data_IF_297004446947
#
_entry.id   IF_297004446947
#
_cell.length_a   1.000
_cell.length_b   1.000
_cell.length_c   1.000
_cell.angle_alpha   90.00
_cell.angle_beta   90.00
_cell.angle_gamma   90.00
#
_symmetry.space_group_name_H-M   'P 1'
#
loop_
_entity.id
_entity.type
_entity.pdbx_description
1 polymer ?
#
# COMPACT_ATOMS: atom_id res chain seq x y z
N UNK A 1 -23.66 15.57 -20.97
CA UNK A 1 -22.86 15.57 -19.61
C UNK A 1 -22.09 14.29 -19.22
N UNK A 2 -22.12 13.69 -20.16
CA UNK A 2 -22.17 12.11 -19.42
C UNK A 2 -20.73 11.54 -19.61
N UNK A 3 -19.80 12.54 -20.12
CA UNK A 3 -18.29 12.05 -20.62
C UNK A 3 -17.75 13.34 -19.89
N UNK A 4 -18.25 14.54 -19.07
CA UNK A 4 -17.37 16.05 -18.87
C UNK A 4 -15.99 15.51 -17.92
N UNK A 5 -15.94 14.39 -17.33
CA UNK A 5 -14.63 13.82 -16.56
C UNK A 5 -13.32 13.56 -17.05
N UNK A 6 -14.09 12.27 -18.15
CA UNK A 6 -13.34 11.54 -19.16
C UNK A 6 -12.43 12.76 -20.04
N UNK A 7 -13.49 13.78 -20.37
CA UNK A 7 -12.48 14.55 -21.24
C UNK A 7 -11.62 15.40 -20.37
N UNK A 8 -11.59 15.60 -19.18
CA UNK A 8 -10.92 16.31 -17.71
C UNK A 8 -9.72 14.97 -18.13
N UNK A 9 -9.66 13.79 -17.89
CA UNK A 9 -8.46 13.04 -17.44
C UNK A 9 -8.13 12.32 -18.85
N UNK A 10 -8.30 12.43 -20.23
CA UNK A 10 -7.73 12.46 -21.57
C UNK A 10 -7.30 13.66 -21.54
N UNK A 11 -7.33 15.02 -21.51
CA UNK A 11 -6.53 16.29 -21.20
C UNK A 11 -5.50 16.32 -20.26
N UNK A 12 -5.65 15.54 -19.27
CA UNK A 12 -4.22 15.44 -18.10
C UNK A 12 -3.46 14.33 -18.76
N UNK A 13 -3.58 13.35 -19.56
CA UNK A 13 -3.14 12.23 -20.12
C UNK A 13 -2.03 12.87 -21.12
N UNK A 14 -2.77 13.84 -21.90
CA UNK A 14 -2.24 14.67 -22.81
C UNK A 14 -0.60 15.72 -22.47
N UNK A 15 -1.31 16.51 -21.01
CA UNK A 15 -0.25 17.18 -20.33
C UNK A 15 0.60 16.38 -20.02
N UNK A 16 0.19 15.15 -19.22
CA UNK A 16 1.61 14.18 -19.10
C UNK A 16 2.65 13.42 -20.02
N UNK A 17 1.97 13.68 -21.15
CA UNK A 17 2.85 12.71 -22.26
C UNK A 17 3.78 14.18 -22.78
N UNK A 18 3.19 14.96 -22.67
CA UNK A 18 4.01 16.11 -23.31
C UNK A 18 5.06 16.33 -21.94
N UNK A 19 4.98 16.18 -20.98
CA UNK A 19 6.34 16.10 -19.65
C UNK A 19 6.77 14.68 -20.16
N UNK A 20 6.48 13.73 -20.72
CA UNK A 20 7.75 12.49 -20.60
C UNK A 20 8.01 13.33 -21.71
N UNK A 21 8.01 13.13 -22.55
CA UNK A 21 8.45 14.18 -23.76
C UNK A 21 9.41 14.91 -24.12
N UNK A 22 8.98 15.82 -22.78
CA UNK A 22 10.43 17.29 -21.98
C UNK A 22 11.21 16.56 -21.45
N UNK A 23 10.95 15.34 -20.69
CA UNK A 23 12.32 14.68 -19.41
C UNK A 23 13.31 14.16 -20.95
N UNK A 24 12.38 13.69 -21.72
CA UNK A 24 13.54 12.58 -22.27
C UNK A 24 14.58 13.61 -23.23
N UNK A 25 14.66 14.94 -23.46
CA UNK A 25 15.08 16.06 -24.50
C UNK A 25 16.08 16.77 -23.27
N UNK A 26 15.70 16.12 -21.64
CA UNK A 26 16.96 16.36 -20.59
C UNK A 26 18.31 16.27 -20.87
N UNK A 27 19.29 16.86 -20.89
CA UNK A 27 20.75 16.30 -20.90
C UNK A 27 21.30 16.33 -19.48
N UNK A 28 20.73 17.48 -18.88
CA UNK A 28 21.13 17.32 -17.17
C UNK A 28 20.57 16.65 -16.64
N UNK A 29 21.34 15.55 -15.32
CA UNK A 29 21.03 14.35 -14.69
C UNK A 29 20.00 14.84 -14.02
N UNK A 30 20.47 16.10 -12.78
CA UNK A 30 19.78 16.59 -12.05
C UNK A 30 18.32 17.21 -12.30
N UNK A 31 18.12 17.65 -13.29
CA UNK A 31 17.07 18.03 -14.14
C UNK A 31 16.19 16.50 -14.23
N UNK A 32 17.02 16.02 -15.20
CA UNK A 32 16.38 15.08 -15.30
C UNK A 32 15.68 14.18 -14.31
N UNK A 33 16.37 13.79 -13.41
CA UNK A 33 15.91 13.33 -11.21
C UNK A 33 14.68 13.86 -11.44
N UNK A 34 14.90 15.18 -11.18
CA UNK A 34 13.53 16.23 -10.28
C UNK A 34 12.31 16.16 -11.41
N UNK A 35 12.36 15.95 -12.97
CA UNK A 35 11.35 16.14 -13.59
C UNK A 35 11.40 14.84 -14.07
N UNK A 36 11.64 13.48 -13.72
CA UNK A 36 11.32 12.12 -13.57
C UNK A 36 10.25 12.13 -12.06
N UNK A 37 10.94 12.23 -11.03
CA UNK A 37 9.89 12.63 -9.79
C UNK A 37 8.70 13.25 -10.10
N UNK A 38 8.41 14.43 -10.33
CA UNK A 38 6.99 14.98 -10.77
C UNK A 38 6.24 14.91 -11.66
N UNK A 39 6.89 14.12 -12.56
CA UNK A 39 6.09 12.80 -13.75
C UNK A 39 5.65 11.88 -13.19
N UNK A 40 6.26 11.09 -12.23
CA UNK A 40 5.72 9.63 -11.49
C UNK A 40 4.58 10.46 -10.82
N UNK A 41 4.61 11.08 -9.87
CA UNK A 41 3.68 11.76 -8.99
C UNK A 41 2.76 12.57 -9.41
N UNK A 42 2.91 13.00 -11.25
CA UNK A 42 1.64 13.33 -12.16
C UNK A 42 0.66 11.93 -12.15
N UNK A 43 1.52 11.22 -12.73
CA UNK A 43 0.74 10.13 -13.08
C UNK A 43 0.09 9.14 -11.88
N UNK A 44 0.77 9.22 -10.93
CA UNK A 44 -0.23 8.62 -9.53
C UNK A 44 -1.46 9.13 -9.50
N UNK A 45 -1.29 10.75 -9.53
CA UNK A 45 -2.50 11.93 -9.43
C UNK A 45 -3.51 11.38 -10.86
N UNK A 46 -3.30 11.31 -12.07
CA UNK A 46 -3.95 10.68 -13.02
C UNK A 46 -4.11 9.17 -12.68
N UNK A 47 -3.58 8.94 -12.08
CA UNK A 47 -4.43 7.20 -12.07
C UNK A 47 -5.40 7.21 -11.38
N UNK A 48 -5.57 8.11 -9.92
CA UNK A 48 -6.52 8.13 -8.92
C UNK A 48 -7.88 8.56 -9.81
N UNK A 49 -7.66 9.83 -10.63
CA UNK A 49 -8.43 10.32 -11.17
C UNK A 49 -9.02 9.25 -12.42
N UNK A 50 -8.77 8.58 -13.07
CA UNK A 50 -9.37 7.41 -13.87
C UNK A 50 -9.89 6.58 -13.12
N UNK A 51 -9.52 5.61 -11.83
CA UNK A 51 -10.49 5.17 -11.48
C UNK A 51 -11.71 6.11 -11.17
N UNK A 52 -11.69 6.92 -10.23
CA UNK A 52 -13.05 7.99 -9.88
C UNK A 52 -13.42 8.14 -11.08
N UNK A 53 -13.04 8.41 -12.23
CA UNK A 53 -14.09 8.29 -13.20
C UNK A 53 -14.57 7.24 -13.98
N UNK A 54 -13.74 6.17 -13.70
CA UNK A 54 -14.21 4.84 -14.16
C UNK A 54 -15.62 4.46 -13.48
N UNK A 55 -15.66 4.26 -11.76
CA UNK A 55 -16.57 4.40 -11.17
C UNK A 55 -17.83 5.55 -11.06
N UNK A 56 -17.63 6.17 -11.76
CA UNK A 56 -18.59 7.59 -11.36
C UNK A 56 -19.09 7.05 -12.91
N UNK A 57 -18.64 6.86 -13.90
CA UNK A 57 -19.12 7.87 -14.99
C UNK A 57 -19.41 6.40 -16.15
N UNK A 58 -18.70 5.55 -15.67
CA UNK A 58 -18.91 3.93 -16.53
C UNK A 58 -19.79 2.99 -15.81
N UNK A 59 -20.31 3.49 -14.73
CA UNK A 59 -21.72 2.74 -13.85
C UNK A 59 -20.77 1.38 -13.84
N UNK A 60 -20.04 1.07 -13.29
CA UNK A 60 -19.37 0.17 -12.96
C UNK A 60 -19.31 -0.18 -11.40
N UNK A 61 -19.33 -0.63 -11.36
CA UNK A 61 -19.73 -1.76 -9.66
C UNK A 61 -18.03 -1.39 -8.67
N UNK A 62 -18.46 -0.85 -7.80
CA UNK A 62 -16.88 -0.78 -7.31
C UNK A 62 -16.10 -1.66 -6.65
N UNK A 63 -16.94 -2.87 -6.42
CA UNK A 63 -16.28 -4.50 -6.15
C UNK A 63 -16.11 -5.01 -7.33
N UNK A 64 -16.63 -5.04 -8.05
CA UNK A 64 -16.12 -5.55 -9.62
C UNK A 64 -14.64 -4.96 -10.08
N UNK A 65 -15.05 -3.65 -10.11
CA UNK A 65 -13.62 -2.51 -10.41
C UNK A 65 -12.59 -2.61 -9.64
N UNK A 66 -12.42 -2.82 -7.96
CA UNK A 66 -11.23 -3.18 -7.22
C UNK A 66 -10.64 -4.91 -7.75
N UNK A 67 -11.89 -5.54 -7.74
CA UNK A 67 -11.50 -6.89 -8.05
C UNK A 67 -10.45 -6.98 -8.93
N UNK A 68 -10.77 -5.88 -10.04
CA UNK A 68 -9.71 -5.81 -11.25
C UNK A 68 -8.29 -5.04 -10.75
N UNK A 69 -8.52 -4.41 -10.07
CA UNK A 69 -7.33 -3.26 -9.37
C UNK A 69 -6.30 -4.30 -8.83
N UNK A 70 -6.55 -5.00 -7.84
CA UNK A 70 -6.18 -5.88 -6.55
C UNK A 70 -5.53 -6.88 -7.65
N UNK A 71 -6.00 -7.53 -8.50
CA UNK A 71 -5.13 -8.47 -9.45
C UNK A 71 -4.11 -7.94 -10.34
N UNK A 72 -4.16 -6.38 -11.06
CA UNK A 72 -3.56 -6.07 -11.90
C UNK A 72 -2.13 -5.38 -10.64
N UNK A 73 -2.54 -4.97 -9.43
CA UNK A 73 -1.44 -4.40 -8.80
C UNK A 73 -0.88 -5.58 -7.86
N UNK A 74 -1.40 -6.69 -7.74
CA UNK A 74 -0.79 -8.16 -7.59
C UNK A 74 -0.21 -7.76 -6.06
N UNK A 75 -1.55 -7.25 -5.50
CA UNK A 75 -2.21 -7.12 -3.68
C UNK A 75 -2.27 -8.25 -3.47
N UNK A 76 -1.55 -8.91 -2.47
CA UNK A 76 -2.23 -10.35 -1.89
C UNK A 76 -1.82 -10.42 -0.50
N UNK A 77 -3.09 -10.88 0.21
CA UNK A 77 -3.44 -11.58 1.50
C UNK A 77 -3.33 -13.27 2.19
N UNK A 78 -2.80 -13.29 2.44
CA UNK A 78 -2.43 -14.88 3.01
C UNK A 78 -2.27 -15.35 4.13
N UNK A 79 -2.74 -16.38 4.85
CA UNK A 79 -2.42 -17.31 5.99
C UNK A 79 -1.03 -17.70 5.57
N UNK A 80 0.24 -17.26 6.48
CA UNK A 80 1.39 -17.68 6.55
C UNK A 80 1.30 -19.29 7.23
N UNK A 81 0.81 -18.97 8.33
CA UNK A 81 0.62 -20.02 9.59
C UNK A 81 -0.18 -19.90 10.41
N UNK A 82 -0.40 -20.51 11.61
CA UNK A 82 -1.34 -20.44 12.66
C UNK A 82 -1.25 -18.99 13.40
N UNK A 83 -2.38 -18.11 13.36
CA UNK A 83 -2.09 -16.83 13.59
C UNK A 83 -1.23 -15.58 13.21
N UNK A 84 -0.77 -16.22 12.28
CA UNK A 84 -0.45 -14.84 10.95
C UNK A 84 -0.55 -14.53 9.58
N UNK A 85 -0.86 -13.44 9.47
CA UNK A 85 -1.44 -13.12 8.00
C UNK A 85 -0.50 -12.23 7.40
N UNK A 86 -0.05 -12.46 6.00
CA UNK A 86 1.00 -11.64 5.39
C UNK A 86 0.07 -10.82 4.50
N UNK A 87 0.41 -9.78 3.88
CA UNK A 87 -0.31 -8.72 3.09
C UNK A 87 1.05 -8.23 2.41
N UNK A 88 0.75 -8.27 1.39
CA UNK A 88 2.19 -7.76 0.20
C UNK A 88 1.47 -6.92 -0.55
N UNK A 89 2.06 -5.53 -0.79
CA UNK A 89 1.86 -4.27 -1.59
C UNK A 89 2.95 -4.50 -2.34
N UNK A 90 2.87 -3.86 -3.98
CA UNK A 90 3.69 -4.32 -5.02
C UNK A 90 4.95 -2.87 -5.09
N UNK A 91 4.40 -1.73 -3.83
CA UNK A 91 5.03 -1.21 -3.58
C UNK A 91 5.81 -0.63 -2.23
N UNK A 92 6.62 0.46 -2.00
CA UNK A 92 6.65 1.40 -0.84
C UNK A 92 5.46 2.21 -0.01
N UNK A 93 5.27 1.99 1.04
CA UNK A 93 4.61 2.76 1.55
C UNK A 93 4.69 4.23 1.49
N UNK A 94 3.54 5.12 0.66
CA UNK A 94 3.95 6.78 0.30
C UNK A 94 4.28 7.35 1.73
N UNK A 95 4.82 8.13 1.50
CA UNK A 95 5.22 9.20 2.62
C UNK A 95 4.00 10.14 2.86
N UNK A 96 4.31 10.25 4.19
CA UNK A 96 2.83 10.91 4.98
C UNK A 96 2.37 12.39 4.51
N UNK A 97 3.24 12.56 3.79
CA UNK A 97 2.82 13.98 2.96
C UNK A 97 1.82 13.96 1.31
N UNK A 98 1.64 12.83 1.20
CA UNK A 98 0.93 12.42 -0.17
C UNK A 98 -0.42 12.40 -0.05
N UNK A 99 -1.13 13.66 0.33
CA UNK A 99 -2.64 13.80 -0.01
C UNK A 99 -3.34 12.80 -0.71
N UNK A 100 -3.00 12.48 -1.95
CA UNK A 100 -3.74 11.09 -2.86
C UNK A 100 -3.72 10.01 -2.61
N UNK A 101 -2.69 9.36 -1.40
CA UNK A 101 -2.81 7.73 -0.62
C UNK A 101 -3.91 7.41 -0.47
N UNK A 102 -4.90 7.65 -0.26
CA UNK A 102 -5.61 7.17 0.30
C UNK A 102 -6.59 6.11 -0.90
N UNK A 103 -7.37 6.79 -1.71
CA UNK A 103 -7.47 6.27 -2.58
C UNK A 103 -5.99 5.45 -3.96
N UNK A 104 -5.37 5.59 -3.76
CA UNK A 104 -4.31 4.62 -4.26
C UNK A 104 -4.15 3.21 -3.50
N UNK A 105 -4.09 3.24 -2.37
CA UNK A 105 -3.36 2.00 -1.78
C UNK A 105 -5.02 1.89 -0.54
N UNK A 106 -5.40 2.25 0.00
CA UNK A 106 -6.90 2.62 1.09
C UNK A 106 -7.89 1.05 0.05
N UNK A 107 -8.25 1.75 -1.26
CA UNK A 107 -9.40 1.43 -1.40
C UNK A 107 -8.89 -0.17 -1.84
N UNK A 108 -8.07 -0.80 -2.88
CA UNK A 108 -7.42 -1.47 -2.82
C UNK A 108 -6.94 -2.52 -1.84
N UNK A 109 -6.35 -2.16 -1.00
CA UNK A 109 -6.29 -2.87 0.37
C UNK A 109 -7.72 -3.38 1.35
N UNK A 110 -8.19 -2.59 1.37
CA UNK A 110 -9.65 -2.86 2.03
C UNK A 110 -10.28 -3.39 1.39
N UNK A 111 -10.54 -3.86 0.15
CA UNK A 111 -10.77 -5.00 -0.87
C UNK A 111 -10.58 -6.09 -0.44
N UNK A 112 -8.88 -6.13 -1.12
CA UNK A 112 -8.31 -6.94 -0.68
C UNK A 112 -8.66 -8.00 0.97
N UNK A 113 -8.42 -7.22 1.86
CA UNK A 113 -8.57 -7.56 3.16
C UNK A 113 -10.12 -8.14 3.45
N UNK A 114 -11.22 -7.29 2.85
CA UNK A 114 -12.18 -8.09 2.76
C UNK A 114 -12.67 -9.12 2.57
N UNK A 115 -12.29 -9.33 1.20
CA UNK A 115 -11.90 -10.96 0.22
C UNK A 115 -11.66 -12.10 1.28
N UNK A 116 -10.27 -11.52 1.71
CA UNK A 116 -9.68 -12.51 2.36
C UNK A 116 -10.72 -13.15 3.60
N UNK A 117 -11.29 -12.08 4.47
CA UNK A 117 -11.87 -12.10 5.41
C UNK A 117 -13.27 -13.23 4.94
N UNK A 118 -13.92 -12.96 4.01
CA UNK A 118 -14.82 -13.53 3.87
C UNK A 118 -14.82 -14.54 3.31
N UNK A 119 -13.89 -15.00 2.42
CA UNK A 119 -13.04 -15.74 2.09
C UNK A 119 -13.10 -17.57 2.96
N UNK A 120 -12.34 -17.02 3.99
CA UNK A 120 -11.36 -17.83 5.03
C UNK A 120 -11.92 -17.90 6.04
N UNK A 121 -13.54 -17.11 6.44
CA UNK A 121 -14.21 -16.55 8.07
C UNK A 121 -13.38 -16.24 8.88
N UNK A 122 -12.26 -15.51 8.31
CA UNK A 122 -11.39 -15.60 9.27
C UNK A 122 -12.29 -14.44 11.03
N UNK A 123 -11.84 -15.24 12.08
CA UNK A 123 -12.33 -14.46 13.08
C UNK A 123 -10.86 -13.45 13.55
N UNK A 124 -11.64 -12.49 14.16
CA UNK A 124 -10.58 -11.20 14.47
C UNK A 124 -9.50 -11.42 15.71
N UNK A 125 -8.53 -10.91 15.53
CA UNK A 125 -6.92 -10.99 16.53
C UNK A 125 -7.35 -10.41 17.94
N UNK A 126 -7.33 -10.81 18.60
CA UNK A 126 -8.01 -10.03 20.21
C UNK A 126 -6.63 -9.36 20.57
N UNK A 127 -5.68 -9.79 20.52
CA UNK A 127 -4.30 -8.57 20.51
C UNK A 127 -3.07 -9.48 19.35
N UNK A 128 -2.84 -8.34 18.71
CA UNK A 128 -1.96 -8.34 17.46
C UNK A 128 -1.00 -7.33 17.05
N UNK A 129 0.32 -8.04 17.05
CA UNK A 129 1.26 -7.18 16.56
C UNK A 129 1.11 -6.93 15.06
N UNK A 130 1.65 -5.79 14.90
CA UNK A 130 2.02 -5.59 13.15
C UNK A 130 3.40 -4.93 12.87
N UNK A 131 3.79 -6.02 12.29
CA UNK A 131 5.28 -5.65 11.55
C UNK A 131 5.18 -5.36 9.80
N UNK A 132 5.51 -4.07 9.57
CA UNK A 132 5.77 -3.36 8.17
C UNK A 132 7.18 -3.81 7.83
N UNK A 133 7.47 -4.94 6.94
CA UNK A 133 9.04 -4.31 6.25
C UNK A 133 9.05 -3.99 5.04
N UNK A 134 9.89 -3.34 4.83
CA UNK A 134 9.92 -2.37 3.47
C UNK A 134 10.69 -3.67 2.79
N UNK A 135 11.14 -3.83 1.90
CA UNK A 135 12.00 -5.11 0.92
C UNK A 135 12.27 -4.23 -0.61
N UNK A 136 13.31 -3.76 -0.06
CA UNK A 136 13.74 -3.17 -1.93
C UNK A 136 15.02 -3.75 -2.27
N UNK A 137 14.92 -3.45 -3.70
CA UNK A 137 16.70 -3.84 -4.37
C UNK A 137 17.61 -3.32 -3.89
N UNK A 138 18.78 -3.85 -3.98
CA UNK A 138 20.29 -3.78 -3.60
C UNK A 138 20.57 -2.42 -4.33
N UNK A 139 20.38 -2.04 -4.94
CA UNK A 139 20.49 -1.08 -5.85
C UNK A 139 19.63 0.20 -5.00
N UNK A 140 18.63 0.16 -4.38
CA UNK A 140 17.48 0.89 -3.49
C UNK A 140 17.90 1.35 -2.23
N UNK A 141 18.90 0.61 -1.95
CA UNK A 141 19.56 0.81 -0.54
C UNK A 141 19.50 2.24 0.34
N UNK A 142 19.60 2.82 -0.28
CA UNK A 142 20.08 4.50 0.06
C UNK A 142 18.20 4.82 0.51
N UNK A 143 16.92 4.11 -0.19
CA UNK A 143 15.40 4.74 0.17
C UNK A 143 15.36 3.99 1.48
N UNK A 144 16.01 4.20 2.53
CA UNK A 144 15.80 3.57 4.08
C UNK A 144 14.21 4.59 4.44
N UNK A 145 13.01 4.36 4.84
CA UNK A 145 12.07 4.74 5.17
C UNK A 145 12.09 4.73 6.90
N UNK A 146 11.49 6.05 7.43
CA UNK A 146 11.05 6.28 8.96
C UNK A 146 10.00 5.83 8.82
N UNK A 147 9.51 5.13 10.28
CA UNK A 147 8.12 5.16 10.71
C UNK A 147 7.53 6.61 10.66
N UNK A 148 8.02 7.86 11.00
CA UNK A 148 7.52 8.45 10.92
C UNK A 148 6.97 9.43 10.15
N UNK A 149 7.88 9.21 8.72
CA UNK A 149 7.67 9.81 7.56
C UNK A 149 7.03 8.75 5.99
N UNK A 150 6.70 7.68 6.60
CA UNK A 150 5.44 7.03 5.85
C UNK A 150 4.38 6.90 6.26
N UNK A 151 3.10 6.89 5.21
CA UNK A 151 1.75 7.04 5.82
C UNK A 151 1.28 5.48 6.34
N UNK A 152 1.11 5.25 7.43
CA UNK A 152 0.98 3.85 8.40
C UNK A 152 -0.61 3.63 8.91
N UNK A 153 -0.87 4.98 9.73
CA UNK A 153 -2.25 5.52 10.22
C UNK A 153 -3.73 4.63 9.48
N UNK A 154 -3.35 5.29 7.68
CA UNK A 154 -5.15 4.55 6.98
C UNK A 154 -4.94 2.90 7.00
N UNK A 155 -3.84 3.03 7.05
CA UNK A 155 -3.28 1.10 6.17
C UNK A 155 -3.43 0.73 7.67
N UNK A 156 -3.01 1.27 8.86
CA UNK A 156 -3.36 0.26 10.36
C UNK A 156 -4.68 0.59 10.38
N UNK A 157 -5.50 1.22 10.68
CA UNK A 157 -6.90 1.91 10.24
C UNK A 157 -8.01 0.44 9.55
N UNK A 158 -7.22 0.18 8.63
CA UNK A 158 -7.78 -0.91 7.77
C UNK A 158 -7.79 -1.78 8.24
N UNK A 159 -6.69 -2.67 8.59
CA UNK A 159 -5.99 -3.43 9.22
C UNK A 159 -6.92 -4.00 10.56
N UNK A 160 -6.35 -2.61 11.35
CA UNK A 160 -7.92 -3.09 13.00
C UNK A 160 -8.81 -3.37 12.17
N UNK A 161 -9.88 -2.28 11.46
CA UNK A 161 -11.13 -2.87 11.31
C UNK A 161 -11.47 -3.85 10.60
N UNK A 162 -10.52 -4.16 10.34
CA UNK A 162 -10.61 -6.18 9.41
C UNK A 162 -10.34 -6.99 10.17
N UNK A 163 -9.50 -7.17 10.65
CA UNK A 163 -8.95 -8.06 11.56
C UNK A 163 -8.57 -8.20 12.78
N UNK A 164 -8.55 -6.83 13.12
CA UNK A 164 -8.72 -6.98 15.02
C UNK A 164 -10.01 -6.95 15.61
N UNK A 165 -10.07 -7.16 17.11
CA UNK A 165 -11.42 -6.89 17.49
C UNK A 165 -11.06 -5.20 18.37
N UNK A 166 -9.70 -5.31 18.69
CA UNK A 166 -9.57 -3.90 19.66
C UNK A 166 -8.13 -3.26 19.03
N UNK A 167 -7.67 -2.01 18.89
CA UNK A 167 -6.55 -1.82 18.35
C UNK A 167 -6.04 -0.71 19.58
N UNK A 168 -6.66 -0.90 20.44
CA UNK A 168 -5.72 -0.05 21.77
C UNK A 168 -4.43 -0.81 21.68
N UNK A 169 -3.84 -2.38 21.35
CA UNK A 169 -3.11 -3.05 22.01
C UNK A 169 -1.97 -3.67 20.69
N UNK A 170 -2.19 -2.66 19.45
CA UNK A 170 -1.43 -2.68 18.71
C UNK A 170 0.38 -2.86 18.64
N UNK A 171 1.42 -3.34 19.04
CA UNK A 171 2.44 -3.32 18.48
C UNK A 171 2.73 -2.92 16.98
N UNK A 172 3.91 -1.99 17.04
CA UNK A 172 4.30 -1.65 15.62
C UNK A 172 5.42 -2.08 15.54
N UNK A 173 6.29 -2.42 14.54
CA UNK A 173 7.28 -2.82 14.06
C UNK A 173 7.97 -1.97 12.56
N UNK A 174 8.40 -1.61 12.32
CA UNK A 174 8.89 -1.24 11.01
C UNK A 174 10.52 -1.88 10.91
N UNK A 175 10.65 -2.40 9.78
CA UNK A 175 11.90 -3.37 8.74
C UNK A 175 12.59 -2.47 7.74
N UNK A 176 13.58 -2.48 7.44
CA UNK A 176 14.37 -2.47 6.02
C UNK A 176 14.75 -3.61 5.75
N UNK A 177 14.74 -3.89 4.94
CA UNK A 177 15.60 -5.52 4.22
C UNK A 177 15.72 -5.47 2.80
N UNK A 178 16.66 -5.78 2.53
CA UNK A 178 17.30 -6.16 0.57
C UNK A 178 16.48 -7.07 0.28
N UNK A 179 16.38 -7.00 -1.15
CA UNK A 179 15.27 -8.09 -1.98
C UNK A 179 15.44 -8.41 -3.28
N UNK A 180 15.19 -8.75 -3.86
CA UNK A 180 14.83 -9.14 -5.31
C UNK A 180 14.38 -7.91 -6.41
N UNK A 181 12.76 -7.52 -5.63
CA UNK A 181 11.92 -6.26 -5.75
C UNK A 181 11.51 -5.63 -4.80
N UNK A 182 11.22 -4.08 -5.43
CA UNK A 182 10.76 -3.48 -4.50
C UNK A 182 9.21 -4.04 -3.93
N UNK A 183 9.04 -4.19 -2.43
CA UNK A 183 7.60 -4.21 -2.01
C UNK A 183 7.34 -3.77 -0.64
N UNK A 184 6.51 -3.67 -0.10
CA UNK A 184 5.86 -3.78 1.33
C UNK A 184 5.30 -5.40 1.50
N UNK A 185 5.86 -6.06 2.91
CA UNK A 185 5.14 -6.83 3.31
C UNK A 185 4.57 -6.46 5.07
N UNK A 186 3.66 -6.49 4.87
CA UNK A 186 2.64 -6.31 6.40
C UNK A 186 2.53 -7.52 6.86
N UNK A 187 3.08 -7.73 8.28
CA UNK A 187 2.79 -9.03 8.77
C UNK A 187 1.49 -8.63 10.05
N UNK A 188 0.44 -9.39 10.09
CA UNK A 188 -0.22 -9.30 11.22
C UNK A 188 -0.24 -11.03 11.89
N UNK A 189 -0.21 -10.70 13.29
CA UNK A 189 0.26 -12.16 13.93
C UNK A 189 -0.30 -11.73 15.15
N UNK A 190 -0.81 -12.97 15.77
CA UNK A 190 -1.66 -12.97 17.07
C UNK A 190 -0.45 -12.98 18.01
N UNK A 191 -0.70 -12.07 19.30
CA UNK A 191 -0.09 -12.38 20.51
C UNK A 191 -0.42 -13.02 21.36
N UNK A 192 0.18 -14.38 21.30
CA UNK A 192 0.00 -15.02 22.24
C UNK A 192 0.75 -15.19 23.33
N UNK A 193 -0.15 -14.73 24.66
CA UNK A 193 0.86 -14.96 25.78
C UNK A 193 1.94 -16.02 26.47
N UNK A 194 1.88 -17.10 26.22
CA UNK A 194 2.56 -18.43 25.46
C UNK A 194 4.19 -17.60 25.49
N UNK A 195 4.25 -16.71 24.34
CA UNK A 195 5.72 -16.39 24.10
C UNK A 195 6.22 -15.47 24.59
N UNK A 196 5.24 -14.76 25.31
CA UNK A 196 6.18 -13.64 26.43
C UNK A 196 6.53 -14.36 27.61
N UNK A 197 6.21 -15.54 28.25
CA UNK A 197 6.66 -16.08 29.09
C UNK A 197 8.57 -17.03 29.23
N UNK A 198 8.17 -17.14 27.61
CA UNK A 198 9.49 -18.11 27.21
C UNK A 198 10.58 -17.00 26.97
N UNK A 199 10.25 -15.98 26.39
CA UNK A 199 11.08 -14.64 26.36
C UNK A 199 12.02 -14.35 27.66
N UNK A 200 10.73 -13.88 28.66
CA UNK A 200 11.48 -14.06 29.68
C UNK A 200 12.34 -14.75 30.62
N UNK A 201 11.71 -16.10 30.14
CA UNK A 201 12.78 -17.22 30.63
C UNK A 201 14.33 -17.11 30.40
N UNK A 202 14.43 -17.41 28.85
CA UNK A 202 15.53 -16.91 28.22
C UNK A 202 16.80 -15.45 29.04
N UNK A 203 15.91 -14.80 28.85
CA UNK A 203 16.67 -13.67 29.53
C UNK A 203 16.99 -13.51 30.89
N UNK A 204 16.57 -14.39 32.07
CA UNK A 204 16.96 -14.83 32.91
C UNK A 204 18.31 -15.97 33.59
N UNK A 205 18.70 -17.08 31.97
CA UNK A 205 19.74 -17.74 32.36
C UNK A 205 20.63 -17.14 31.13
#
# INVERSE_FOLDING_TARGET
>A
MQYARLGKVLKKLDENKTLALGLYNLTNEMDFRKGYIAFAEAMERLVNKIRTAVIKEADIDKSYYMSRVVKVLDISVKKIDNGKIAITLPYLMPKRTSIDSDAYIIDPLSYALRMYVEQNKHEKFRNASVAILFIHTPEDRRIIRDLDNIETHHVINIISTMLLVDDNLIDMGLFNRPGDYVHTEIIVSSRDKKNEEDEKKGKNA
#
